data_IF_246922964113
#
_entry.id   IF_246922964113
#
_cell.length_a   1.000
_cell.length_b   1.000
_cell.length_c   1.000
_cell.angle_alpha   90.00
_cell.angle_beta   90.00
_cell.angle_gamma   90.00
#
_symmetry.space_group_name_H-M   'P 1'
#
loop_
_entity.id
_entity.type
_entity.pdbx_description
1 polymer ?
#
# COMPACT_ATOMS: atom_id res chain seq x y z
N UNK A 1 21.27 -6.32 3.33
CA UNK A 1 21.83 -4.55 3.32
C UNK A 1 21.25 -3.90 2.15
N UNK A 2 21.98 -3.98 1.34
CA UNK A 2 21.36 -3.67 0.04
C UNK A 2 20.17 -3.93 -0.80
N UNK A 3 19.01 -4.63 -0.23
CA UNK A 3 18.12 -4.55 -0.98
C UNK A 3 16.83 -3.44 0.23
N UNK A 4 17.07 -3.25 1.36
CA UNK A 4 16.54 -2.42 2.39
C UNK A 4 17.15 -0.94 1.85
N UNK A 5 18.42 -0.92 1.52
CA UNK A 5 18.99 0.45 1.02
C UNK A 5 18.18 1.00 0.25
N UNK A 6 18.48 0.00 -1.37
CA UNK A 6 17.82 0.59 -2.23
C UNK A 6 16.22 0.72 -2.43
N UNK A 7 15.35 0.15 -1.52
CA UNK A 7 13.89 0.21 -1.19
C UNK A 7 13.53 1.53 -0.29
N UNK A 8 14.73 1.57 0.58
CA UNK A 8 14.21 3.20 1.40
C UNK A 8 14.79 4.69 0.83
N UNK A 9 15.75 4.26 -0.05
CA UNK A 9 16.51 4.93 -0.50
C UNK A 9 16.50 5.58 -1.83
N UNK A 10 15.62 4.91 -2.86
CA UNK A 10 15.45 4.99 -4.07
C UNK A 10 16.09 5.06 -4.82
N UNK A 11 16.15 5.10 -6.42
CA UNK A 11 16.62 5.05 -7.14
C UNK A 11 18.07 5.68 -7.88
N UNK A 12 17.77 6.82 -7.19
CA UNK A 12 19.52 7.24 -7.20
C UNK A 12 20.54 7.21 -6.68
N UNK A 13 19.89 6.01 -5.53
CA UNK A 13 21.48 5.59 -4.95
C UNK A 13 22.18 3.96 -5.40
N UNK A 14 21.65 3.60 -6.82
CA UNK A 14 22.39 2.78 -6.87
C UNK A 14 23.78 2.75 -7.54
N UNK A 15 24.65 2.74 -7.12
CA UNK A 15 25.77 1.93 -7.58
C UNK A 15 25.35 0.31 -7.26
N UNK A 16 24.31 -0.07 -7.09
CA UNK A 16 23.80 -1.71 -6.69
C UNK A 16 23.51 -2.05 -7.59
N UNK A 17 23.06 -3.60 -8.04
CA UNK A 17 22.07 -4.23 -8.97
C UNK A 17 20.66 -3.58 -8.99
N UNK A 18 20.08 -2.79 -7.96
CA UNK A 18 19.07 -2.67 -7.59
C UNK A 18 17.77 -2.81 -8.89
N UNK A 19 18.25 -1.51 -9.94
CA UNK A 19 17.81 -1.50 -10.41
C UNK A 19 17.08 -2.47 -11.43
N UNK A 20 17.69 -3.35 -11.62
CA UNK A 20 17.26 -4.68 -11.80
C UNK A 20 16.65 -5.63 -11.47
N UNK A 21 16.23 -5.07 -10.02
CA UNK A 21 15.41 -6.61 -9.33
C UNK A 21 13.96 -5.90 -9.25
N UNK A 22 13.35 -7.44 -9.11
CA UNK A 22 12.10 -7.10 -9.46
C UNK A 22 11.76 -6.61 -7.71
N UNK A 23 10.41 -5.75 -8.02
CA UNK A 23 9.97 -5.72 -6.89
C UNK A 23 8.43 -5.96 -6.69
N UNK A 24 7.92 -6.27 -7.46
CA UNK A 24 6.40 -7.05 -7.15
C UNK A 24 6.26 -7.20 -5.61
N UNK A 25 7.23 -8.19 -5.29
CA UNK A 25 7.25 -8.89 -3.78
C UNK A 25 7.47 -8.10 -2.82
N UNK A 26 7.50 -6.93 -3.06
CA UNK A 26 7.54 -6.07 -2.43
C UNK A 26 6.31 -4.73 -2.10
N UNK A 27 5.68 -4.65 -3.07
CA UNK A 27 4.36 -3.98 -3.03
C UNK A 27 3.33 -5.32 -2.79
N UNK A 28 3.01 -6.36 -2.77
CA UNK A 28 2.42 -7.38 -2.36
C UNK A 28 2.62 -7.20 -0.83
N UNK A 29 4.08 -7.11 0.11
CA UNK A 29 4.18 -6.79 0.96
C UNK A 29 4.11 -5.88 1.94
N UNK A 30 4.04 -5.34 0.98
CA UNK A 30 3.07 -3.68 1.84
C UNK A 30 1.98 -3.61 1.88
N UNK A 31 1.13 -4.15 0.99
CA UNK A 31 -0.13 -3.85 0.79
C UNK A 31 -0.76 -5.08 2.12
N UNK A 32 -0.22 -6.29 1.88
CA UNK A 32 -0.68 -6.95 3.05
C UNK A 32 -0.16 -6.37 4.41
N UNK A 33 0.73 -5.70 4.60
CA UNK A 33 1.49 -5.29 6.17
C UNK A 33 0.20 -3.77 5.75
N UNK A 34 -0.10 -3.18 5.20
CA UNK A 34 -0.93 -1.80 6.06
C UNK A 34 -2.24 -2.58 5.83
N UNK A 35 -2.95 -3.71 5.00
CA UNK A 35 -4.19 -4.50 5.59
C UNK A 35 -4.36 -5.39 6.44
N UNK A 36 -2.81 -5.81 7.23
CA UNK A 36 -3.12 -5.99 8.97
C UNK A 36 -3.09 -4.95 9.53
N UNK A 37 -2.36 -3.87 9.43
CA UNK A 37 -3.23 -2.55 10.32
C UNK A 37 -3.88 -2.32 10.46
N UNK A 38 -4.67 -2.06 9.33
CA UNK A 38 -6.22 -1.60 9.20
C UNK A 38 -7.29 -2.03 9.46
N UNK A 39 -7.09 -3.68 9.70
CA UNK A 39 -7.51 -5.19 9.69
C UNK A 39 -7.61 -4.81 12.00
N UNK A 40 -5.83 -4.59 12.21
CA UNK A 40 -6.10 -4.48 13.43
C UNK A 40 -6.74 -3.71 13.91
N UNK A 41 -6.42 -1.83 13.86
CA UNK A 41 -7.01 -0.77 13.90
C UNK A 41 -8.89 -0.89 14.32
N UNK A 42 -9.55 -1.53 12.69
CA UNK A 42 -11.05 -1.78 12.71
C UNK A 42 -11.62 -2.65 13.68
N UNK A 43 -10.63 -3.79 13.88
CA UNK A 43 -11.03 -4.79 15.25
C UNK A 43 -10.98 -4.32 16.31
N UNK A 44 -9.86 -4.36 16.90
CA UNK A 44 -9.44 -3.63 17.82
C UNK A 44 -10.19 -1.99 18.63
N UNK A 45 -10.50 -0.97 17.55
CA UNK A 45 -10.96 -0.38 18.03
C UNK A 45 -9.90 0.78 18.69
N UNK A 46 -8.63 0.29 18.41
CA UNK A 46 -7.27 0.96 19.80
C UNK A 46 -6.36 1.70 18.85
N UNK A 47 -6.00 2.81 18.93
CA UNK A 47 -4.87 3.81 17.94
C UNK A 47 -3.94 2.95 18.02
N UNK A 48 -3.44 2.31 16.75
CA UNK A 48 -2.07 1.95 17.17
C UNK A 48 -0.62 2.84 16.96
N UNK A 49 -0.51 2.99 17.60
CA UNK A 49 0.69 3.88 17.87
C UNK A 49 0.69 5.02 16.48
N UNK A 50 -0.26 5.63 16.72
CA UNK A 50 -0.17 7.14 15.76
C UNK A 50 -0.69 6.71 14.27
N UNK A 51 -0.33 5.17 13.87
CA UNK A 51 -1.41 5.21 12.73
C UNK A 51 -2.46 5.87 12.35
N UNK A 52 -2.82 6.15 11.30
CA UNK A 52 -3.81 7.21 10.75
C UNK A 52 -4.40 8.03 10.96
N UNK A 53 -3.18 9.01 12.35
CA UNK A 53 -3.73 10.18 12.51
C UNK A 53 -2.75 10.88 12.75
N UNK A 54 -3.09 11.85 11.32
CA UNK A 54 -2.12 12.67 10.27
C UNK A 54 -2.36 13.88 10.02
N UNK A 55 -1.11 15.04 11.43
CA UNK A 55 -2.01 16.23 11.59
C UNK A 55 -1.02 17.13 10.24
N UNK A 56 -1.03 17.91 10.52
CA UNK A 56 -0.65 19.14 9.17
C UNK A 56 1.10 19.13 9.66
N UNK A 57 1.73 18.80 10.24
CA UNK A 57 2.99 18.61 10.88
C UNK A 57 3.26 17.49 10.36
N UNK A 58 2.84 16.77 10.34
CA UNK A 58 3.55 15.32 9.81
C UNK A 58 3.53 15.22 8.11
N UNK A 59 2.56 15.74 7.25
CA UNK A 59 2.40 16.46 6.02
C UNK A 59 3.61 17.27 5.97
N UNK A 60 3.67 18.47 6.85
CA UNK A 60 5.38 18.89 6.28
C UNK A 60 6.48 18.27 6.89
N UNK A 61 6.51 17.20 7.22
CA UNK A 61 7.63 16.81 7.57
C UNK A 61 7.90 15.87 6.24
N UNK A 62 6.57 15.27 6.45
CA UNK A 62 6.69 14.31 4.72
C UNK A 62 7.30 14.67 3.91
N UNK A 63 6.51 16.36 3.33
CA UNK A 63 6.88 17.14 2.08
C UNK A 63 8.08 17.06 1.69
N UNK A 64 8.64 17.91 3.27
CA UNK A 64 10.41 18.30 3.39
C UNK A 64 11.51 17.33 3.36
N UNK A 65 11.00 15.93 3.82
CA UNK A 65 11.89 14.70 3.38
C UNK A 65 11.74 13.89 1.87
N UNK A 66 10.46 14.53 1.47
CA UNK A 66 10.13 14.18 0.13
C UNK A 66 11.50 14.94 -0.96
N UNK A 67 10.91 16.57 -0.71
CA UNK A 67 12.21 17.10 -1.26
C UNK A 67 13.55 17.02 -1.25
N UNK A 68 13.64 16.58 0.18
CA UNK A 68 15.42 16.78 0.59
C UNK A 68 15.90 15.20 -0.07
N UNK A 69 14.62 14.34 -0.10
CA UNK A 69 15.43 12.88 -0.28
C UNK A 69 16.71 12.92 -1.62
N UNK A 70 16.66 13.77 -2.68
CA UNK A 70 18.04 13.45 -3.49
C UNK A 70 19.04 13.93 -3.12
N UNK A 71 18.73 15.44 -2.31
CA UNK A 71 20.51 15.46 -1.47
C UNK A 71 21.12 14.88 -0.38
N UNK A 72 20.18 13.97 0.28
CA UNK A 72 20.23 13.31 1.51
C UNK A 72 21.18 12.10 0.74
N UNK A 73 20.73 11.62 -0.42
CA UNK A 73 21.46 10.33 -1.08
C UNK A 73 22.58 10.43 -1.96
N UNK A 74 22.80 11.79 -2.36
CA UNK A 74 24.11 12.12 -3.35
C UNK A 74 24.77 11.67 -2.97
N UNK A 75 25.74 11.43 -1.71
CA UNK A 75 27.02 11.45 -0.82
C UNK A 75 26.83 10.18 0.29
N UNK A 76 26.08 9.56 0.08
CA UNK A 76 26.26 8.20 0.98
C UNK A 76 27.23 7.12 1.21
N UNK A 77 27.00 6.64 0.00
CA UNK A 77 28.62 5.91 -0.05
C UNK A 77 29.76 6.58 0.98
N UNK A 78 29.82 7.78 0.32
CA UNK A 78 31.54 8.07 1.18
C UNK A 78 30.92 8.94 2.71
N UNK A 79 30.15 8.95 2.95
CA UNK A 79 29.44 8.88 4.66
C UNK A 79 30.02 8.04 5.66
N UNK A 80 30.44 8.48 6.58
CA UNK A 80 30.92 7.61 7.91
C UNK A 80 29.64 7.11 8.47
N UNK A 81 30.42 5.86 9.20
CA UNK A 81 29.13 4.57 8.95
C UNK A 81 27.79 5.23 10.52
N UNK A 82 28.12 6.02 10.85
CA UNK A 82 26.84 7.09 11.66
C UNK A 82 25.82 7.85 10.31
N UNK A 83 26.71 8.65 9.60
CA UNK A 83 25.82 9.21 8.45
C UNK A 83 25.02 8.38 8.00
N UNK A 84 25.36 7.42 7.26
CA UNK A 84 24.23 6.21 7.21
C UNK A 84 23.56 5.56 7.66
N UNK A 85 23.30 5.78 9.50
CA UNK A 85 22.53 4.98 10.36
C UNK A 85 21.50 6.05 10.21
N UNK A 86 21.84 7.37 10.37
CA UNK A 86 20.91 8.55 10.08
C UNK A 86 19.80 8.44 9.03
N UNK A 87 20.82 8.36 7.82
CA UNK A 87 20.09 8.86 6.47
C UNK A 87 19.25 7.36 6.76
N UNK A 88 19.51 6.24 6.93
CA UNK A 88 18.50 5.03 7.24
C UNK A 88 17.38 5.35 7.73
N UNK A 89 17.55 5.87 9.09
CA UNK A 89 16.51 6.19 10.15
C UNK A 89 15.37 7.52 9.87
N UNK A 90 16.08 8.30 8.74
CA UNK A 90 14.71 9.30 8.03
C UNK A 90 14.07 8.56 6.98
N UNK A 91 14.97 7.84 6.34
CA UNK A 91 13.80 6.94 5.55
C UNK A 91 12.48 6.32 6.18
N UNK A 92 13.39 5.48 7.36
CA UNK A 92 12.04 4.80 7.86
C UNK A 92 11.05 5.56 8.69
N UNK A 93 11.45 6.67 8.83
CA UNK A 93 10.45 7.75 9.12
C UNK A 93 9.22 8.04 8.34
N UNK A 94 10.23 8.10 6.86
CA UNK A 94 9.66 8.57 5.52
C UNK A 94 8.18 7.34 5.29
N UNK A 95 8.74 6.52 5.31
CA UNK A 95 8.12 5.26 4.83
C UNK A 95 6.81 5.15 5.93
N UNK A 96 7.59 4.89 7.25
CA UNK A 96 6.27 5.19 8.52
C UNK A 96 4.80 5.90 7.87
N UNK A 97 5.68 7.62 7.62
CA UNK A 97 4.65 8.59 6.92
C UNK A 97 3.90 8.04 5.89
N UNK A 98 4.66 7.20 4.85
CA UNK A 98 3.70 6.62 3.74
C UNK A 98 2.35 5.55 4.28
N UNK A 99 2.66 4.28 5.31
CA UNK A 99 2.02 3.70 5.43
C UNK A 99 0.83 4.42 6.55
N UNK A 100 1.19 5.35 6.97
CA UNK A 100 0.09 6.18 8.14
C UNK A 100 -0.62 6.99 7.49
N UNK A 101 -0.33 7.60 6.27
CA UNK A 101 -1.34 8.32 5.03
C UNK A 101 -1.93 7.18 4.63
N UNK A 102 -1.46 6.13 4.17
CA UNK A 102 -2.40 4.72 3.36
C UNK A 102 -3.64 4.81 4.22
N UNK A 103 -2.97 4.17 5.62
CA UNK A 103 -4.18 3.72 6.90
C UNK A 103 -5.04 4.70 7.15
N UNK A 104 -4.55 6.25 7.07
CA UNK A 104 -6.12 7.63 7.36
C UNK A 104 -6.57 7.76 6.03
N UNK A 105 -6.13 6.93 4.51
CA UNK A 105 -7.12 6.85 3.71
C UNK A 105 -8.10 5.92 3.68
N UNK A 106 -7.92 4.42 4.08
CA UNK A 106 -8.06 3.14 4.19
C UNK A 106 -9.51 2.87 4.90
N UNK A 107 -8.98 3.57 6.88
CA UNK A 107 -9.86 3.17 7.50
C UNK A 107 -11.15 3.81 7.59
N UNK A 108 -11.24 5.40 7.49
CA UNK A 108 -12.59 5.56 6.90
C UNK A 108 -13.96 5.45 5.79
N UNK A 109 -13.02 4.69 5.27
CA UNK A 109 -14.01 3.97 3.79
C UNK A 109 -14.40 2.56 4.46
N UNK A 110 -14.19 1.93 5.80
CA UNK A 110 -14.67 0.54 6.45
C UNK A 110 -16.16 1.71 7.08
N UNK A 111 -17.15 1.38 6.18
CA UNK A 111 -18.16 1.62 7.03
C UNK A 111 -19.31 0.52 7.95
N UNK A 112 -18.87 -0.57 7.27
CA UNK A 112 -19.22 -1.74 8.10
C UNK A 112 -19.04 -1.89 9.67
N UNK A 113 -19.98 -1.95 10.71
CA UNK A 113 -19.12 -1.79 12.06
C UNK A 113 -18.72 -3.62 12.18
N UNK A 114 -18.20 -3.71 13.00
CA UNK A 114 -17.63 -5.03 13.33
C UNK A 114 -18.72 -5.92 13.91
N UNK A 115 -19.48 -4.94 14.62
CA UNK A 115 -20.69 -6.35 15.34
C UNK A 115 -21.45 -6.37 14.09
N UNK A 116 -21.67 -5.45 13.26
CA UNK A 116 -22.84 -6.03 12.30
C UNK A 116 -22.01 -6.68 11.14
N UNK A 117 -20.80 -6.43 11.01
CA UNK A 117 -20.40 -7.52 10.33
C UNK A 117 -21.15 -8.78 9.62
N UNK A 118 -21.29 -9.75 10.57
CA UNK A 118 -21.98 -11.38 10.38
C UNK A 118 -23.65 -11.41 9.89
N UNK A 119 -24.28 -10.25 10.50
CA UNK A 119 -25.65 -10.12 9.71
C UNK A 119 -25.62 -9.69 8.47
N UNK A 120 -24.77 -8.33 8.14
CA UNK A 120 -24.09 -8.08 6.54
C UNK A 120 -24.27 -9.08 5.74
N UNK A 121 -22.88 -10.09 6.13
CA UNK A 121 -22.68 -11.20 5.62
C UNK A 121 -23.65 -12.23 5.31
N UNK A 122 -24.90 -12.48 6.19
CA UNK A 122 -25.65 -13.87 6.19
C UNK A 122 -26.65 -13.23 5.13
N UNK A 123 -27.37 -11.78 5.29
CA UNK A 123 -27.74 -11.11 4.33
C UNK A 123 -27.30 -10.94 2.55
N UNK A 124 -26.07 -10.73 2.82
CA UNK A 124 -25.51 -10.80 1.02
C UNK A 124 -25.76 -12.10 0.78
N UNK A 125 -25.39 -12.92 1.54
CA UNK A 125 -25.67 -14.91 1.10
C UNK A 125 -26.76 -15.12 0.82
N UNK A 126 -27.51 -14.91 1.88
CA UNK A 126 -29.17 -14.94 1.17
C UNK A 126 -29.99 -14.45 0.12
N UNK A 127 -29.72 -13.08 -0.18
CA UNK A 127 -29.76 -12.16 -1.08
C UNK A 127 -29.46 -12.70 -2.57
N UNK A 128 -28.24 -13.01 -2.45
CA UNK A 128 -26.99 -13.26 -3.67
C UNK A 128 -27.81 -14.49 -4.17
N UNK A 129 -27.99 -15.58 -3.59
CA UNK A 129 -28.96 -16.81 -3.18
C UNK A 129 -30.19 -17.12 -4.17
N UNK A 130 -31.11 -16.19 -3.49
CA UNK A 130 -32.10 -16.10 -3.69
C UNK A 130 -32.27 -14.93 -5.38
N UNK A 131 -31.84 -14.04 -5.50
CA UNK A 131 -31.68 -13.56 -7.05
C UNK A 131 -31.22 -14.86 -7.99
N UNK A 132 -30.53 -15.62 -7.88
CA UNK A 132 -29.80 -16.79 -8.70
C UNK A 132 -30.60 -17.38 -8.74
N UNK A 133 -31.19 -17.90 -7.90
CA UNK A 133 -32.70 -19.04 -7.80
C UNK A 133 -33.91 -18.08 -8.18
N UNK A 134 -34.31 -17.34 -8.18
CA UNK A 134 -34.99 -16.44 -9.19
C UNK A 134 -34.93 -16.72 -10.20
N UNK A 135 -33.09 -16.32 -11.12
CA UNK A 135 -32.91 -16.30 -12.03
C UNK A 135 -32.84 -17.38 -12.97
N UNK A 136 -32.96 -18.70 -12.46
CA UNK A 136 -33.43 -19.90 -12.96
C UNK A 136 -34.56 -20.32 -13.05
N UNK A 137 -35.44 -20.07 -12.45
CA UNK A 137 -37.09 -20.43 -11.58
C UNK A 137 -37.68 -20.71 -13.11
N UNK A 138 -37.44 -19.68 -14.17
CA UNK A 138 -37.96 -19.83 -15.20
C UNK A 138 -37.76 -20.45 -16.58
N UNK A 139 -36.47 -21.22 -16.61
CA UNK A 139 -35.52 -21.98 -17.05
C UNK A 139 -35.41 -24.02 -16.91
N UNK A 140 -35.24 -23.49 -15.38
CA UNK A 140 -34.86 -25.11 -15.20
C UNK A 140 -35.58 -25.83 -13.54
N UNK A 141 -37.22 -24.88 -13.44
CA UNK A 141 -38.37 -25.83 -12.70
C UNK A 141 -37.73 -26.23 -11.41
N UNK A 142 -37.91 -27.33 -11.52
CA UNK A 142 -37.39 -28.29 -9.73
C UNK A 142 -36.43 -27.74 -9.97
N UNK A 143 -34.84 -27.74 -10.48
CA UNK A 143 -33.89 -27.30 -10.28
C UNK A 143 -33.36 -26.31 -10.68
N UNK A 144 -33.97 -24.86 -10.19
CA UNK A 144 -33.84 -23.90 -10.04
C UNK A 144 -32.84 -23.45 -9.08
N UNK A 145 -33.49 -24.05 -7.41
CA UNK A 145 -33.05 -24.23 -6.51
C UNK A 145 -31.45 -24.27 -6.07
N UNK A 146 -31.48 -25.81 -7.06
CA UNK A 146 -29.91 -26.14 -7.63
C UNK A 146 -28.95 -25.39 -7.81
N UNK A 147 -29.55 -25.08 -9.24
CA UNK A 147 -28.26 -24.19 -10.34
C UNK A 147 -28.21 -22.96 -9.15
N UNK A 148 -29.58 -22.10 -8.58
CA UNK A 148 -29.43 -21.29 -7.96
C UNK A 148 -27.95 -20.98 -6.75
N UNK A 149 -28.43 -21.97 -5.94
CA UNK A 149 -27.07 -22.33 -5.24
C UNK A 149 -25.78 -22.19 -5.67
N UNK A 150 -26.00 -23.32 -6.35
CA UNK A 150 -24.47 -23.13 -7.37
C UNK A 150 -23.79 -22.00 -7.92
N UNK A 151 -24.57 -21.30 -8.90
CA UNK A 151 -24.51 -19.95 -9.38
C UNK A 151 -23.98 -18.85 -8.43
N UNK A 152 -24.73 -18.92 -7.34
CA UNK A 152 -24.66 -17.81 -6.70
C UNK A 152 -23.49 -18.09 -5.58
N UNK A 153 -23.46 -19.80 -5.02
CA UNK A 153 -21.95 -19.68 -4.59
C UNK A 153 -20.86 -19.41 -4.99
N UNK A 154 -20.73 -19.58 -6.40
CA UNK A 154 -19.30 -19.32 -7.65
C UNK A 154 -19.11 -17.99 -7.55
N UNK A 155 -20.76 -16.64 -7.52
CA UNK A 155 -20.90 -15.32 -7.29
C UNK A 155 -20.04 -15.07 -5.98
N UNK A 156 -20.51 -15.73 -5.12
CA UNK A 156 -20.17 -14.83 -3.76
C UNK A 156 -18.51 -15.32 -3.77
N UNK A 157 -17.80 -16.41 -4.01
CA UNK A 157 -16.40 -16.82 -3.52
C UNK A 157 -15.85 -16.09 -4.72
N UNK A 158 -15.76 -15.72 -6.07
CA UNK A 158 -15.70 -14.67 -7.14
C UNK A 158 -15.76 -13.38 -6.38
N UNK A 159 -16.53 -12.74 -5.88
CA UNK A 159 -16.49 -11.61 -4.93
C UNK A 159 -15.80 -11.72 -3.82
N UNK A 160 -15.55 -12.54 -3.48
CA UNK A 160 -14.40 -12.37 -2.02
C UNK A 160 -13.57 -12.25 -2.40
N UNK A 161 -12.78 -13.32 -3.23
CA UNK A 161 -11.41 -13.30 -3.86
C UNK A 161 -11.17 -11.96 -5.06
N UNK A 162 -12.36 -11.27 -5.49
CA UNK A 162 -11.97 -10.29 -5.90
C UNK A 162 -11.79 -8.81 -4.70
N UNK A 163 -12.75 -9.04 -3.51
CA UNK A 163 -12.74 -8.03 -3.00
C UNK A 163 -11.18 -8.66 -1.91
N UNK A 164 -10.74 -9.06 -1.52
CA UNK A 164 -9.31 -10.00 -1.11
C UNK A 164 -8.43 -9.24 -1.91
N UNK A 165 -8.16 -9.64 -3.42
CA UNK A 165 -7.30 -8.92 -4.46
C UNK A 165 -7.32 -6.87 -4.28
N UNK A 166 -8.33 -6.47 -4.03
CA UNK A 166 -8.33 -5.29 -4.39
C UNK A 166 -7.43 -4.82 -3.28
N UNK A 167 -7.60 -4.98 -1.75
CA UNK A 167 -7.40 -5.28 -0.44
C UNK A 167 -5.99 -4.94 -0.56
N UNK A 168 -5.43 -6.13 -1.36
CA UNK A 168 -3.91 -5.63 -1.49
C UNK A 168 -3.29 -5.02 -2.34
N UNK A 169 -4.25 -4.33 -3.67
CA UNK A 169 -4.10 -4.19 -4.70
C UNK A 169 -3.54 -2.22 -4.23
N UNK A 170 -5.48 -2.14 -3.57
CA UNK A 170 -5.24 -0.77 -3.58
C UNK A 170 -4.09 0.26 -2.35
N UNK A 171 -3.99 -0.31 -1.29
CA UNK A 171 -2.63 0.02 -0.76
C UNK A 171 -1.42 0.15 -1.40
N UNK A 172 -0.94 -0.85 -1.94
CA UNK A 172 0.22 -1.30 -3.11
C UNK A 172 0.03 -0.01 -4.25
N UNK A 173 -0.96 0.05 -4.90
CA UNK A 173 -0.81 1.66 -5.91
C UNK A 173 -0.81 2.35 -5.22
N UNK A 174 -1.13 3.52 -3.82
CA UNK A 174 -1.21 4.16 -3.36
C UNK A 174 0.65 4.09 -3.21
N UNK A 175 0.95 3.17 -2.82
CA UNK A 175 2.43 3.72 -2.53
C UNK A 175 2.95 3.44 -3.98
N UNK A 176 3.16 2.80 -4.59
CA UNK A 176 3.92 2.91 -6.42
C UNK A 176 3.16 4.32 -6.88
N UNK A 177 2.39 4.82 -6.62
CA UNK A 177 2.00 6.30 -7.11
C UNK A 177 3.23 7.27 -6.87
N UNK A 178 3.21 7.46 -5.08
CA UNK A 178 4.32 8.06 -4.16
C UNK A 178 5.68 7.73 -4.36
N UNK A 179 5.75 6.53 -5.01
CA UNK A 179 7.25 6.42 -5.38
C UNK A 179 7.24 6.94 -6.32
N UNK A 180 6.74 6.73 -8.03
CA UNK A 180 6.83 7.07 -9.35
C UNK A 180 7.20 8.76 -8.94
N UNK A 181 6.01 9.57 -8.62
CA UNK A 181 6.14 10.55 -8.21
C UNK A 181 7.64 11.26 -7.58
N UNK A 182 7.68 10.48 -6.31
CA UNK A 182 9.62 10.35 -5.67
C UNK A 182 10.25 10.51 -6.81
N UNK A 183 10.62 9.08 -7.78
CA UNK A 183 11.31 9.14 -8.71
C UNK A 183 11.78 10.16 -9.78
N UNK A 184 10.23 10.72 -10.15
CA UNK A 184 10.25 12.01 -10.93
C UNK A 184 11.21 13.07 -10.69
N UNK A 185 10.77 13.38 -9.31
CA UNK A 185 11.30 14.72 -8.55
C UNK A 185 13.02 14.39 -8.25
N UNK A 186 13.28 13.18 -8.09
CA UNK A 186 14.79 12.54 -7.61
C UNK A 186 15.44 12.71 -8.99
N UNK A 187 14.82 12.37 -10.23
CA UNK A 187 15.48 12.39 -11.71
C UNK A 187 15.35 13.77 -12.08
N UNK A 188 14.42 14.87 -11.68
CA UNK A 188 15.14 16.33 -12.23
C UNK A 188 15.66 16.80 -11.34
N UNK A 189 15.67 17.06 -10.36
CA UNK A 189 16.97 17.06 -8.80
C UNK A 189 18.60 17.15 -9.77
N UNK A 190 18.74 15.38 -9.56
CA UNK A 190 19.83 14.89 -10.17
C UNK A 190 20.01 15.48 -11.76
N UNK A 191 19.41 15.65 -12.60
CA UNK A 191 19.52 16.22 -13.84
C UNK A 191 20.25 17.75 -14.01
N UNK A 192 19.41 18.50 -13.01
CA UNK A 192 19.59 20.00 -13.44
C UNK A 192 20.09 20.20 -12.44
N UNK A 193 20.11 20.02 -11.00
CA UNK A 193 20.92 20.41 -9.74
C UNK A 193 22.21 19.61 -9.58
N UNK A 194 22.11 18.43 -9.36
CA UNK A 194 23.35 17.34 -9.28
C UNK A 194 24.57 17.01 -10.19
N UNK A 195 23.99 16.89 -11.44
CA UNK A 195 24.77 17.17 -12.02
C UNK A 195 25.46 18.16 -12.81
N UNK A 196 25.10 18.89 -12.44
CA UNK A 196 25.67 20.27 -13.15
C UNK A 196 26.27 21.29 -12.14
N UNK A 197 26.15 21.44 -10.81
CA UNK A 197 26.34 21.82 -9.85
C UNK A 197 27.68 20.84 -8.70
N UNK A 198 28.04 19.72 -8.83
CA UNK A 198 28.67 18.43 -8.38
C UNK A 198 28.89 17.49 -9.63
N UNK A 199 29.82 17.46 -10.64
CA UNK A 199 30.74 16.92 -11.33
C UNK A 199 31.16 15.56 -10.52
N UNK A 200 30.70 14.74 -10.58
CA UNK A 200 31.09 13.26 -10.08
C UNK A 200 32.48 13.42 -10.90
N UNK A 201 33.64 14.15 -10.06
CA UNK A 201 34.99 13.51 -11.12
C UNK A 201 35.34 11.55 -10.77
N UNK A 202 35.62 11.08 -12.08
CA UNK A 202 35.53 9.64 -11.76
C UNK A 202 36.58 9.53 -11.55
#
# INVERSE_FOLDING_TARGET
MDYLEGLLLGKLWSDTDYENRKHFGLFILYGLFVDAIVLYEYILSRGLIGFGNIGPIHIAIFVLLFLANPFICFRYYRMPLWGKILILLVKISKCYLIISYTVSLLLPRLSVRVDDLQDYLISYLNSTLEKYTEKFQASAGSFSTVLGVLAGGVHVVGTVLLFALAAIVIPSLIYLVIKLVQYVWDWIVNMFIIKRFFPQRK
#
